data_IF_949433536603
#
_entry.id   IF_949433536603
#
_cell.length_a   1.000
_cell.length_b   1.000
_cell.length_c   1.000
_cell.angle_alpha   90.00
_cell.angle_beta   90.00
_cell.angle_gamma   90.00
#
_symmetry.space_group_name_H-M   'P 1'
#
loop_
_entity.id
_entity.type
_entity.pdbx_description
1 polymer ?
#
# COMPACT_ATOMS: atom_id res chain seq x y z
N UNK A 1 -6.06 -26.11 38.93
CA UNK A 1 -5.07 -24.85 38.82
C UNK A 1 -4.28 -24.66 38.00
N UNK A 2 -4.12 -24.85 36.62
CA UNK A 2 -3.13 -25.27 35.53
C UNK A 2 -2.05 -23.63 35.85
N UNK A 3 -1.07 -24.32 36.12
CA UNK A 3 0.56 -23.64 36.09
C UNK A 3 0.59 -23.28 34.52
N UNK A 4 0.20 -22.03 34.38
CA UNK A 4 0.67 -21.54 32.57
C UNK A 4 2.22 -21.37 33.10
N UNK A 5 3.33 -21.91 32.41
CA UNK A 5 4.50 -21.56 32.08
C UNK A 5 4.90 -20.20 32.60
N UNK A 6 5.69 -20.36 33.51
CA UNK A 6 6.53 -18.85 33.83
C UNK A 6 7.86 -18.98 33.03
N UNK A 7 8.00 -19.17 31.90
CA UNK A 7 9.16 -19.23 30.96
C UNK A 7 8.71 -18.60 29.76
N UNK A 8 6.92 -18.63 29.49
CA UNK A 8 6.58 -17.52 28.68
C UNK A 8 6.21 -16.31 29.34
N UNK A 9 6.24 -15.83 29.83
CA UNK A 9 6.12 -14.80 30.49
C UNK A 9 7.63 -13.94 30.55
N UNK A 10 8.58 -14.70 30.47
CA UNK A 10 10.16 -13.99 30.45
C UNK A 10 10.30 -13.73 28.87
N UNK A 11 9.89 -14.56 27.94
CA UNK A 11 9.98 -14.51 26.27
C UNK A 11 8.99 -13.62 26.33
N UNK A 12 7.96 -13.35 26.37
CA UNK A 12 7.35 -12.57 26.32
C UNK A 12 7.47 -10.91 27.21
N UNK A 13 7.72 -10.73 27.83
CA UNK A 13 8.23 -9.27 28.56
C UNK A 13 9.28 -9.20 27.74
N UNK A 14 10.32 -10.04 27.44
CA UNK A 14 11.61 -9.70 26.68
C UNK A 14 11.23 -9.20 25.57
N UNK A 15 10.39 -9.75 24.79
CA UNK A 15 9.56 -9.18 22.98
C UNK A 15 8.83 -7.88 23.61
N UNK A 16 7.90 -7.93 24.60
CA UNK A 16 7.47 -6.51 24.80
C UNK A 16 8.31 -5.37 24.88
N UNK A 17 9.46 -5.66 25.98
CA UNK A 17 10.64 -4.64 26.11
C UNK A 17 11.16 -4.53 24.62
N UNK A 18 11.28 -5.20 23.73
CA UNK A 18 12.15 -5.08 22.60
C UNK A 18 11.22 -4.10 21.33
N UNK A 19 9.65 -4.96 21.72
CA UNK A 19 8.58 -4.10 20.88
C UNK A 19 8.44 -2.35 21.17
N UNK A 20 8.68 -2.16 21.98
CA UNK A 20 8.77 -0.96 22.94
C UNK A 20 10.18 -0.02 22.54
N UNK A 21 10.92 -0.27 21.97
CA UNK A 21 12.22 -0.11 22.08
C UNK A 21 12.61 0.12 20.09
N UNK A 22 11.56 -1.08 19.86
CA UNK A 22 11.93 -0.95 18.29
C UNK A 22 10.60 0.64 17.49
N UNK A 23 9.62 0.35 18.32
CA UNK A 23 8.49 1.63 18.41
C UNK A 23 8.93 2.95 18.48
N UNK A 24 9.93 3.40 19.77
CA UNK A 24 10.51 4.49 19.77
C UNK A 24 11.80 4.59 18.64
N UNK A 25 12.25 3.53 18.32
CA UNK A 25 13.44 3.81 16.74
C UNK A 25 12.59 4.28 16.01
N UNK A 26 11.56 3.65 15.34
CA UNK A 26 11.18 3.80 14.24
C UNK A 26 9.91 5.12 14.52
N UNK A 27 9.58 5.95 15.67
CA UNK A 27 9.09 7.22 15.97
C UNK A 27 10.68 8.18 15.92
N UNK A 28 11.50 8.10 16.65
CA UNK A 28 12.89 8.55 16.21
C UNK A 28 12.90 9.13 15.14
N UNK A 29 12.90 7.62 14.07
CA UNK A 29 13.68 7.80 12.53
C UNK A 29 12.37 8.39 11.78
N UNK A 30 11.06 8.64 12.22
CA UNK A 30 10.18 9.14 11.71
C UNK A 30 10.38 10.59 12.07
N UNK A 31 10.94 11.12 13.13
CA UNK A 31 10.65 12.48 13.34
C UNK A 31 12.08 13.33 12.02
N UNK A 32 13.03 12.33 12.24
CA UNK A 32 14.20 12.58 11.81
C UNK A 32 14.23 11.89 10.13
N UNK A 33 13.03 12.28 9.52
CA UNK A 33 12.63 11.42 8.33
C UNK A 33 13.79 10.28 7.76
N UNK A 34 14.13 9.57 8.69
CA UNK A 34 14.78 8.35 7.98
C UNK A 34 14.29 7.23 8.02
N UNK A 35 15.28 6.05 7.51
CA UNK A 35 14.70 4.68 7.18
C UNK A 35 13.77 4.15 8.46
N UNK A 36 12.55 3.97 8.50
CA UNK A 36 11.93 2.86 9.17
C UNK A 36 10.75 2.02 8.54
N UNK A 37 10.47 0.88 9.29
CA UNK A 37 9.36 -0.06 8.77
C UNK A 37 8.70 -0.08 9.74
N UNK A 38 7.11 -0.03 9.11
CA UNK A 38 5.93 -0.10 10.16
C UNK A 38 4.68 -1.56 9.26
N UNK A 39 4.09 -2.49 10.48
CA UNK A 39 3.02 -3.58 9.23
C UNK A 39 1.89 -2.67 9.85
N UNK A 40 0.65 -2.26 9.28
CA UNK A 40 -0.55 -2.19 9.47
C UNK A 40 -1.16 -2.79 9.49
N UNK A 41 -2.37 -3.76 10.52
CA UNK A 41 -3.03 -4.66 11.04
C UNK A 41 -4.57 -4.42 10.49
N UNK A 42 -5.22 -4.85 10.37
CA UNK A 42 -6.34 -5.53 10.34
C UNK A 42 -6.92 -5.54 11.89
N UNK A 43 -8.14 -5.00 12.07
CA UNK A 43 -9.21 -5.08 13.18
C UNK A 43 -8.88 -6.55 13.99
N UNK A 44 -8.58 -7.77 13.28
CA UNK A 44 -8.36 -9.04 13.81
C UNK A 44 -6.69 -9.10 14.58
N UNK A 45 -5.93 -8.26 13.62
CA UNK A 45 -4.40 -8.27 14.05
C UNK A 45 -4.16 -8.91 12.88
N UNK A 46 -4.47 -9.20 11.75
CA UNK A 46 -3.57 -9.68 10.76
C UNK A 46 -2.59 -8.73 10.64
N UNK A 47 -1.75 -8.95 9.17
CA UNK A 47 -1.09 -8.03 8.72
C UNK A 47 -1.73 -7.63 7.50
N UNK A 48 -2.16 -6.42 7.44
CA UNK A 48 -3.02 -5.56 6.28
C UNK A 48 -1.79 -5.17 5.00
N UNK A 49 -1.07 -4.20 5.47
CA UNK A 49 -0.13 -3.69 4.86
C UNK A 49 1.24 -3.27 5.53
N UNK A 50 2.16 -3.68 4.49
CA UNK A 50 3.72 -3.12 5.26
C UNK A 50 4.15 -2.08 4.28
N UNK A 51 5.15 -1.47 5.15
CA UNK A 51 5.11 0.00 4.96
C UNK A 51 6.85 0.05 5.06
N UNK A 52 7.50 0.75 4.26
CA UNK A 52 8.72 1.54 4.40
C UNK A 52 8.66 2.90 4.00
N UNK A 53 9.10 3.59 5.24
CA UNK A 53 9.63 5.36 5.39
C UNK A 53 10.96 5.43 5.32
N UNK A 54 11.23 6.69 4.00
CA UNK A 54 12.78 6.86 3.95
C UNK A 54 12.65 8.59 3.47
N UNK A 55 13.08 9.45 3.80
CA UNK A 55 13.15 10.94 3.51
C UNK A 55 12.21 11.01 2.33
N UNK A 56 10.80 11.34 2.88
CA UNK A 56 9.92 11.79 2.00
C UNK A 56 9.57 10.96 1.27
N UNK A 57 9.70 9.17 1.19
CA UNK A 57 8.93 8.34 0.71
C UNK A 57 8.67 7.71 1.34
N UNK A 58 7.23 7.05 1.16
CA UNK A 58 6.30 5.81 1.74
C UNK A 58 5.82 4.99 0.34
N UNK A 59 6.40 4.06 0.73
CA UNK A 59 6.34 2.21 -0.10
C UNK A 59 5.02 1.73 0.81
N UNK A 60 3.98 1.39 0.38
CA UNK A 60 3.14 0.80 0.70
C UNK A 60 2.39 -0.90 0.24
N UNK A 61 3.08 -1.90 0.66
CA UNK A 61 2.45 -2.76 0.14
C UNK A 61 1.75 -3.67 0.82
N UNK A 62 0.50 -3.71 0.32
CA UNK A 62 -0.79 -4.44 0.48
C UNK A 62 -0.30 -5.55 0.57
N UNK A 63 -1.03 -6.47 1.55
CA UNK A 63 -0.46 -7.72 1.66
C UNK A 63 -2.12 -9.32 1.26
N UNK A 64 -1.53 -10.21 0.51
CA UNK A 64 -2.82 -11.11 0.48
C UNK A 64 -2.86 -11.96 1.82
N UNK A 65 -3.60 -12.65 1.40
CA UNK A 65 -3.77 -13.66 2.69
C UNK A 65 -2.63 -14.84 3.10
N UNK A 66 -1.43 -14.80 2.06
CA UNK A 66 -0.28 -15.40 2.48
C UNK A 66 0.89 -14.38 2.33
N UNK A 67 0.02 -12.94 2.78
CA UNK A 67 1.45 -12.17 2.73
C UNK A 67 2.22 -11.93 1.91
N UNK A 68 1.92 -12.12 0.58
CA UNK A 68 2.56 -11.50 -1.17
C UNK A 68 1.67 -10.45 -0.94
N UNK A 69 2.87 -9.53 -1.72
CA UNK A 69 2.55 -8.22 -2.06
C UNK A 69 1.58 -7.70 -3.19
N UNK A 70 0.42 -7.84 -3.24
CA UNK A 70 -0.17 -7.71 -4.71
C UNK A 70 -0.62 -6.00 -5.48
N UNK A 71 0.05 -5.23 -4.29
CA UNK A 71 -0.23 -3.72 -4.83
C UNK A 71 0.76 -2.61 -3.89
N UNK A 72 1.30 -2.57 -4.89
CA UNK A 72 1.87 -1.12 -4.09
C UNK A 72 1.15 0.03 -4.31
N UNK A 73 1.47 1.08 -3.15
CA UNK A 73 1.76 2.46 -3.79
C UNK A 73 3.12 3.16 -2.77
N UNK A 74 3.29 3.93 -3.78
CA UNK A 74 4.51 5.34 -3.83
C UNK A 74 4.06 6.13 -3.22
N UNK A 75 4.12 6.92 -2.00
CA UNK A 75 4.32 8.10 -2.22
C UNK A 75 5.68 8.92 -2.17
N UNK A 76 5.29 10.40 -2.81
CA UNK A 76 6.25 11.27 -2.61
C UNK A 76 6.56 12.59 -1.99
N UNK A 77 7.11 12.86 -1.16
CA UNK A 77 7.11 14.07 -0.25
C UNK A 77 6.96 15.45 -1.39
N UNK A 78 6.48 16.30 -1.79
CA UNK A 78 6.30 17.72 -2.09
C UNK A 78 7.41 18.51 -1.04
N UNK A 79 8.40 18.64 -1.04
CA UNK A 79 9.45 19.46 -0.46
C UNK A 79 8.96 20.69 -0.16
N UNK A 80 7.98 21.97 -0.78
CA UNK A 80 7.61 22.92 -0.67
C UNK A 80 5.96 22.76 -0.08
N UNK A 81 5.04 21.88 0.14
CA UNK A 81 3.68 21.91 0.64
C UNK A 81 3.32 21.23 1.91
N UNK A 82 4.89 20.32 2.35
CA UNK A 82 4.76 19.35 3.26
C UNK A 82 3.89 18.16 3.38
N UNK A 83 3.73 18.31 1.75
CA UNK A 83 1.80 17.20 1.67
C UNK A 83 2.78 16.04 0.81
N UNK A 84 2.75 14.10 1.07
CA UNK A 84 2.99 13.79 0.19
C UNK A 84 1.44 13.26 -1.43
N UNK A 85 2.40 12.89 -2.53
CA UNK A 85 1.44 12.71 -3.41
C UNK A 85 2.01 10.98 -3.54
N UNK A 86 0.61 10.63 -4.45
CA UNK A 86 0.36 9.09 -4.46
C UNK A 86 1.11 9.39 -6.39
N UNK A 87 2.22 9.05 -5.95
CA UNK A 87 3.07 8.92 -7.32
C UNK A 87 2.80 7.47 -7.77
N UNK A 88 3.12 6.63 -7.45
CA UNK A 88 2.73 5.27 -8.15
C UNK A 88 1.97 4.38 -7.59
N UNK A 89 0.93 3.27 -8.58
CA UNK A 89 0.19 2.62 -8.37
C UNK A 89 0.90 1.06 -9.13
N UNK A 90 1.44 -0.14 -8.22
CA UNK A 90 1.55 -1.05 -8.88
C UNK A 90 0.77 -2.18 -8.58
N UNK A 91 0.39 -2.78 -9.34
CA UNK A 91 -0.17 -4.06 -9.14
C UNK A 91 0.58 -4.81 -9.44
N UNK A 92 1.04 -6.37 -8.98
CA UNK A 92 1.69 -7.58 -9.06
C UNK A 92 1.04 -8.83 -9.29
N UNK A 93 1.47 -10.10 -10.12
CA UNK A 93 1.26 -10.98 -10.06
C UNK A 93 2.81 -12.01 -9.57
N UNK A 94 2.49 -13.24 -9.22
CA UNK A 94 3.03 -14.09 -8.94
C UNK A 94 3.69 -14.91 -10.04
N UNK A 95 4.86 -15.82 -10.47
CA UNK A 95 4.59 -16.33 -11.72
C UNK A 95 4.22 -17.87 -10.63
N UNK A 96 3.40 -18.38 -11.62
CA UNK A 96 3.03 -20.15 -10.94
C UNK A 96 4.05 -20.76 -9.92
N UNK A 97 3.48 -21.07 -8.83
CA UNK A 97 4.70 -22.13 -8.26
C UNK A 97 6.08 -21.79 -7.49
N UNK A 98 6.34 -19.88 -7.65
CA UNK A 98 7.29 -19.56 -6.84
C UNK A 98 7.20 -18.35 -6.43
N UNK A 99 8.46 -17.50 -5.65
CA UNK A 99 7.64 -16.06 -5.31
C UNK A 99 8.90 -15.12 -6.28
N UNK A 100 8.79 -15.10 -7.49
CA UNK A 100 9.22 -14.45 -8.51
C UNK A 100 7.86 -13.73 -8.79
N UNK A 101 8.13 -12.05 -8.42
CA UNK A 101 7.66 -11.15 -9.03
C UNK A 101 7.48 -10.26 -10.51
N UNK A 102 6.16 -10.61 -10.59
CA UNK A 102 5.96 -9.64 -12.14
C UNK A 102 5.02 -8.65 -11.84
N UNK A 103 5.63 -7.72 -12.51
CA UNK A 103 4.08 -6.20 -12.78
C UNK A 103 3.10 -6.62 -13.64
N UNK A 104 1.77 -6.51 -13.05
CA UNK A 104 0.87 -6.66 -13.78
C UNK A 104 -0.05 -5.08 -14.24
N UNK A 105 0.16 -4.30 -13.51
CA UNK A 105 -0.20 -3.01 -14.33
C UNK A 105 0.74 -2.01 -13.26
N UNK A 106 1.18 -1.03 -13.95
CA UNK A 106 1.98 0.07 -13.05
C UNK A 106 1.47 1.52 -13.64
N UNK A 107 0.62 2.01 -12.63
CA UNK A 107 0.43 3.58 -12.78
C UNK A 107 1.09 4.31 -12.55
N UNK A 108 1.70 5.83 -12.83
CA UNK A 108 2.99 6.75 -12.77
C UNK A 108 2.15 8.20 -13.23
N UNK A 109 1.54 8.91 -11.70
CA UNK A 109 1.18 10.11 -11.80
C UNK A 109 1.74 11.39 -12.14
N UNK A 110 2.00 12.01 -12.55
CA UNK A 110 2.10 13.71 -12.95
C UNK A 110 1.58 14.33 -11.64
N UNK A 111 1.91 15.62 -11.12
CA UNK A 111 1.20 16.14 -10.24
C UNK A 111 0.10 17.44 -10.77
N UNK A 112 0.34 16.97 -12.40
CA UNK A 112 -1.02 18.08 -12.82
C UNK A 112 -1.98 17.15 -13.48
N UNK A 113 -1.82 15.53 -12.70
CA UNK A 113 -2.67 14.49 -13.29
C UNK A 113 -3.04 13.82 -14.54
N UNK A 114 -1.69 13.99 -15.53
CA UNK A 114 -1.27 13.30 -16.59
C UNK A 114 -0.66 12.08 -15.66
N UNK A 115 -0.76 10.74 -16.34
CA UNK A 115 -0.14 9.66 -16.26
C UNK A 115 0.84 8.86 -17.24
N UNK A 116 1.42 8.09 -17.04
CA UNK A 116 1.88 6.88 -17.85
C UNK A 116 1.19 5.79 -17.32
N UNK A 117 0.54 4.88 -17.86
CA UNK A 117 0.33 3.34 -17.30
C UNK A 117 1.41 2.31 -18.49
N UNK A 118 1.54 1.57 -17.56
CA UNK A 118 2.12 0.21 -17.98
C UNK A 118 1.45 -1.10 -17.91
N UNK A 119 1.01 -1.20 -19.10
CA UNK A 119 -0.50 -2.44 -18.57
C UNK A 119 0.60 -3.99 -19.48
N UNK A 120 0.33 -4.83 -18.25
CA UNK A 120 0.84 -6.08 -18.87
C UNK A 120 -0.44 -6.72 -19.57
N UNK A 121 -0.13 -7.35 -20.59
CA UNK A 121 -1.24 -8.18 -21.34
C UNK A 121 -0.49 -9.75 -21.38
N UNK A 122 -0.38 -11.10 -21.03
CA UNK A 122 0.17 -11.81 -21.92
C UNK A 122 0.04 -13.12 -21.03
N UNK A 123 0.18 -14.16 -21.74
CA UNK A 123 0.40 -15.65 -21.04
C UNK A 123 2.16 -15.32 -20.77
N UNK A 124 2.68 -15.87 -19.92
CA UNK A 124 4.15 -16.39 -19.63
C UNK A 124 4.17 -17.78 -20.33
N UNK A 125 5.34 -17.43 -21.91
CA UNK A 125 5.72 -18.53 -22.28
C UNK A 125 6.33 -18.10 -23.09
N UNK A 126 6.98 -16.84 -23.70
CA UNK A 126 8.23 -16.67 -24.50
C UNK A 126 9.05 -15.36 -24.47
N UNK A 127 8.76 -14.73 -23.60
CA UNK A 127 9.45 -13.29 -23.37
C UNK A 127 9.52 -12.19 -24.22
N UNK A 128 7.53 -11.94 -25.25
CA UNK A 128 7.87 -11.12 -25.57
C UNK A 128 6.65 -10.04 -24.86
N UNK A 129 7.41 -8.41 -24.45
CA UNK A 129 6.32 -7.35 -24.08
C UNK A 129 5.98 -6.82 -25.00
N UNK A 130 4.89 -6.28 -24.95
CA UNK A 130 4.12 -5.18 -24.88
C UNK A 130 3.89 -4.43 -24.01
N UNK A 131 4.41 -2.46 -23.92
CA UNK A 131 4.02 -1.50 -23.43
C UNK A 131 3.54 -1.14 -24.29
N UNK A 132 2.05 -1.39 -24.08
CA UNK A 132 0.42 -0.26 -24.15
C UNK A 132 0.35 0.65 -23.41
N UNK A 133 1.47 1.68 -24.07
CA UNK A 133 1.37 3.41 -23.67
C UNK A 133 -0.15 3.90 -24.06
N UNK A 134 -0.43 3.84 -23.27
CA UNK A 134 -2.05 4.35 -23.75
C UNK A 134 -2.26 6.15 -23.41
N UNK A 135 -2.58 6.48 -24.42
CA UNK A 135 -2.77 7.62 -24.36
C UNK A 135 -4.02 8.21 -23.71
N UNK A 136 -4.39 8.33 -22.60
CA UNK A 136 -5.75 8.54 -22.01
C UNK A 136 -5.57 10.01 -21.25
N UNK A 137 -6.89 10.83 -21.37
CA UNK A 137 -7.01 12.04 -20.60
C UNK A 137 -6.63 11.87 -19.45
N UNK A 138 -6.14 12.91 -19.16
CA UNK A 138 -5.89 13.16 -17.50
C UNK A 138 -6.90 12.92 -16.28
N UNK A 139 -6.31 12.54 -15.60
CA UNK A 139 -7.55 12.57 -14.37
C UNK A 139 -7.91 13.78 -13.89
N UNK A 140 -9.74 13.34 -13.47
CA UNK A 140 -10.24 14.36 -12.59
C UNK A 140 -9.59 15.35 -11.84
N UNK A 141 -9.68 16.70 -11.58
CA UNK A 141 -9.03 17.78 -10.33
C UNK A 141 -9.49 16.65 -9.38
N UNK A 142 -10.71 16.40 -9.20
CA UNK A 142 -11.48 15.24 -8.18
C UNK A 142 -10.67 14.79 -7.55
N UNK A 143 -9.75 13.10 -8.58
CA UNK A 143 -9.23 11.99 -8.27
C UNK A 143 -7.62 13.20 -8.42
N UNK A 144 -7.56 13.64 -8.60
CA UNK A 144 -5.66 14.96 -8.30
C UNK A 144 -5.92 15.00 -7.03
N UNK A 145 -6.40 15.80 -6.23
CA UNK A 145 -7.17 16.00 -5.10
C UNK A 145 -6.73 15.08 -4.19
N UNK A 146 -7.47 13.32 -4.44
CA UNK A 146 -7.36 12.56 -3.64
C UNK A 146 -5.60 12.03 -3.44
N UNK A 147 -4.90 12.42 -4.94
CA UNK A 147 -3.60 11.42 -4.45
C UNK A 147 -2.71 12.50 -3.71
N UNK A 148 -3.31 13.47 -3.19
CA UNK A 148 -2.88 13.98 -2.15
C UNK A 148 -2.82 14.05 -0.58
N UNK A 149 -2.15 13.98 0.40
CA UNK A 149 -2.17 13.69 2.14
C UNK A 149 -1.38 14.92 2.24
N UNK A 150 -1.53 14.60 3.96
CA UNK A 150 -0.61 15.39 4.53
C UNK A 150 0.55 14.52 4.85
N UNK A 151 1.51 15.16 5.12
CA UNK A 151 3.02 14.41 5.74
C UNK A 151 1.91 13.57 7.34
N UNK A 152 2.34 12.12 6.98
CA UNK A 152 1.34 11.60 8.68
C UNK A 152 1.94 11.84 9.76
N UNK A 153 1.51 12.14 11.30
CA UNK A 153 2.03 11.58 12.07
C UNK A 153 2.54 10.56 12.20
N UNK A 154 3.45 10.16 13.24
CA UNK A 154 4.16 8.71 13.73
C UNK A 154 2.70 7.62 13.85
N UNK A 155 2.47 7.19 13.15
CA UNK A 155 1.11 5.74 13.65
C UNK A 155 0.02 5.80 13.18
N UNK A 156 -0.26 7.54 12.61
CA UNK A 156 -1.15 7.98 11.79
C UNK A 156 -1.12 7.81 10.29
N UNK A 157 -1.50 6.33 9.87
CA UNK A 157 -1.20 5.77 8.67
C UNK A 157 -2.30 5.49 7.37
N UNK A 158 -3.45 5.70 8.19
CA UNK A 158 -4.87 5.34 7.64
C UNK A 158 -4.91 6.17 6.40
N UNK A 159 -4.74 7.52 6.12
CA UNK A 159 -5.04 7.98 5.36
C UNK A 159 -4.05 7.54 3.81
N UNK A 160 -2.90 7.13 4.36
CA UNK A 160 -2.00 6.34 2.87
C UNK A 160 -2.29 5.31 2.52
N UNK A 161 -2.87 4.23 3.08
CA UNK A 161 -3.90 2.61 2.51
C UNK A 161 -5.14 3.12 1.88
N UNK A 162 -5.77 4.15 1.78
CA UNK A 162 -7.03 4.29 1.41
C UNK A 162 -7.03 3.85 -0.30
N UNK A 163 -8.02 2.66 -0.35
CA UNK A 163 -7.94 1.89 -1.96
C UNK A 163 -8.91 2.85 -2.30
N UNK A 164 -9.58 3.94 -1.85
CA UNK A 164 -10.90 4.97 -2.46
C UNK A 164 -10.08 6.20 -3.51
N UNK A 165 -8.96 5.94 -3.20
CA UNK A 165 -7.50 6.96 -3.66
C UNK A 165 -7.44 6.11 -5.39
N UNK A 166 -7.74 5.42 -5.73
CA UNK A 166 -7.47 4.81 -6.91
C UNK A 166 -7.95 5.49 -7.87
N UNK A 167 -7.14 6.63 -8.96
CA UNK A 167 -8.29 6.59 -9.95
C UNK A 167 -9.07 6.26 -10.77
N UNK A 168 -10.20 6.24 -11.40
CA UNK A 168 -11.62 5.37 -11.57
C UNK A 168 -10.85 4.48 -12.60
N UNK A 169 -10.03 4.80 -13.38
CA UNK A 169 -9.25 4.02 -14.63
C UNK A 169 -8.67 2.82 -13.96
N UNK A 170 -7.94 3.68 -12.94
CA UNK A 170 -6.85 2.34 -12.62
C UNK A 170 -7.31 1.47 -12.15
N UNK A 171 -8.18 1.69 -11.14
CA UNK A 171 -9.07 1.39 -10.12
C UNK A 171 -9.81 -0.60 -10.79
N UNK A 172 -10.44 0.14 -11.94
CA UNK A 172 -11.49 -0.82 -13.13
C UNK A 172 -10.87 -1.91 -13.65
N UNK A 173 -8.81 -1.31 -14.12
CA UNK A 173 -8.12 -2.18 -14.48
C UNK A 173 -7.86 -3.22 -13.37
N UNK A 174 -7.39 -2.67 -11.94
CA UNK A 174 -7.22 -3.56 -10.74
C UNK A 174 -8.23 -4.55 -10.64
N UNK A 175 -9.42 -3.88 -10.66
CA UNK A 175 -10.74 -4.80 -10.84
C UNK A 175 -10.87 -6.25 -11.36
N UNK A 176 -10.79 -5.79 -12.78
CA UNK A 176 -10.36 -7.15 -13.76
C UNK A 176 -9.54 -7.69 -13.70
N UNK A 177 -8.41 -7.66 -12.64
CA UNK A 177 -7.26 -8.68 -12.07
C UNK A 177 -8.10 -9.25 -11.17
N UNK A 178 -8.02 -8.29 -10.10
CA UNK A 178 -8.21 -8.99 -8.40
C UNK A 178 -9.92 -9.68 -8.28
N UNK A 179 -10.49 -9.53 -9.67
CA UNK A 179 -11.80 -10.42 -9.17
C UNK A 179 -11.59 -11.98 -9.28
N UNK A 180 -10.67 -12.01 -10.06
CA UNK A 180 -10.35 -13.51 -10.36
C UNK A 180 -9.18 -14.27 -9.55
N UNK A 181 -8.42 -13.27 -8.89
CA UNK A 181 -7.22 -14.08 -8.38
C UNK A 181 -6.88 -13.29 -7.10
N UNK A 182 -7.92 -12.36 -6.24
CA UNK A 182 -7.65 -11.50 -5.13
C UNK A 182 -8.59 -11.01 -4.73
N UNK A 183 -10.28 -11.49 -4.83
CA UNK A 183 -11.72 -11.23 -4.31
C UNK A 183 -11.42 -10.54 -3.22
N UNK A 184 -10.77 -10.66 -2.46
CA UNK A 184 -10.83 -9.59 -0.98
C UNK A 184 -10.85 -8.44 -1.63
N UNK A 185 -9.84 -8.24 -2.31
CA UNK A 185 -9.49 -6.56 -2.70
C UNK A 185 -10.41 -6.02 -3.08
N UNK A 186 -11.96 -6.22 -3.70
CA UNK A 186 -12.62 -5.75 -3.96
C UNK A 186 -13.68 -5.16 -2.74
N UNK A 187 -13.95 -6.35 -1.76
CA UNK A 187 -14.29 -5.96 -0.29
C UNK A 187 -13.37 -5.11 0.45
N UNK A 188 -12.20 -5.02 0.70
CA UNK A 188 -11.77 -3.97 1.15
C UNK A 188 -11.73 -2.91 0.34
N UNK A 189 -11.71 -2.19 -0.97
CA UNK A 189 -12.05 -1.64 -1.79
C UNK A 189 -13.26 -0.83 -1.30
N UNK A 190 -14.39 -1.50 -1.48
CA UNK A 190 -15.93 -1.06 -0.67
C UNK A 190 -15.71 -0.80 0.43
N UNK A 191 -15.30 -1.43 1.62
CA UNK A 191 -15.29 -1.43 2.46
C UNK A 191 -14.50 0.15 3.18
N UNK A 192 -13.83 0.66 2.77
CA UNK A 192 -12.88 1.85 2.42
C UNK A 192 -13.76 3.11 1.89
N UNK A 193 -14.34 2.48 0.73
CA UNK A 193 -15.67 3.69 -0.23
C UNK A 193 -16.44 3.91 1.27
N UNK A 194 -17.42 3.11 1.70
CA UNK A 194 -18.41 2.72 2.78
C UNK A 194 -17.53 3.94 3.84
N UNK A 195 -16.51 4.09 4.72
CA UNK A 195 -15.82 4.48 5.49
C UNK A 195 -15.53 5.43 5.35
N UNK A 196 -15.28 6.03 4.10
CA UNK A 196 -14.78 7.46 3.44
C UNK A 196 -15.72 8.36 2.79
N UNK A 197 -16.78 7.91 2.47
CA UNK A 197 -17.87 8.56 1.61
C UNK A 197 -19.13 8.84 2.39
N UNK A 198 -19.14 7.86 3.28
CA UNK A 198 -20.01 8.21 4.23
C UNK A 198 -19.96 7.54 5.59
N UNK A 199 -19.51 8.95 6.36
CA UNK A 199 -18.73 8.67 7.63
C UNK A 199 -19.75 8.23 8.79
N UNK A 200 -19.86 7.00 9.01
CA UNK A 200 -21.10 6.81 10.53
C UNK A 200 -20.63 8.00 11.65
N UNK A 201 -21.44 8.74 12.29
CA UNK A 201 -21.38 9.71 13.37
C UNK A 201 -21.09 8.58 14.23
#
# INVERSE_FOLDING_TARGET
MYNLDRYNKTRYSRRKKQEGLLELASREAHERQTVYFATILNDDGSPYCAMESNVGYFGLDFLGDKYEDYLLYEYREDEHSGKLFLKVITLFEYYPGTTEKKIRIDFRYTKQGDYSSLLYQGESYDGTYEEIRTDYPPISAEELEKLWVDYPKFGEYDQLIRLDRIPQLARERILEYTDKEFPAFREHLQRDIDRYEHPTK
#
